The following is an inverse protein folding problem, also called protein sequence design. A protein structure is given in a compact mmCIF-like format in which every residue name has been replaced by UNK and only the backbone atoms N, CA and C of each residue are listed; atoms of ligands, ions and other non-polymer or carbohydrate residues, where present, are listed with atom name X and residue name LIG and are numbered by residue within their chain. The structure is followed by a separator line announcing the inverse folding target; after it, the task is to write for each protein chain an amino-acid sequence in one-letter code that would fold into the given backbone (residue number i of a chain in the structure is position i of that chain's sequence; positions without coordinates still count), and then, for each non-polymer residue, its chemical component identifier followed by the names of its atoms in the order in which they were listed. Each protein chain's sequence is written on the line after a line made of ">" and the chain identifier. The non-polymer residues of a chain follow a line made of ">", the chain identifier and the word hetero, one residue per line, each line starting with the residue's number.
data_IF_967596524935
#
_entry.id   IF_967596524935
#
_cell.length_a   1.000
_cell.length_b   1.000
_cell.length_c   1.000
_cell.angle_alpha   90.00
_cell.angle_beta   90.00
_cell.angle_gamma   90.00
#
_symmetry.space_group_name_H-M   'P 1'
#
loop_
_entity.id
_entity.type
_entity.pdbx_description
1 polymer ?
#
# COMPACT_ATOMS: atom_id res chain seq x y z
N UNK A 1 -11.62 -12.72 12.05
CA UNK A 1 -11.16 -11.85 13.24
C UNK A 1 -11.66 -10.71 12.38
N UNK A 2 -12.07 -9.87 13.17
CA UNK A 2 -12.06 -8.37 12.62
C UNK A 2 -11.09 -7.62 13.33
N UNK A 3 -10.04 -7.58 12.76
CA UNK A 3 -8.79 -6.74 13.67
C UNK A 3 -9.52 -4.93 13.64
N UNK A 4 -9.00 -4.44 14.94
CA UNK A 4 -9.65 -2.98 15.00
C UNK A 4 -8.63 -2.34 14.36
N UNK A 5 -9.38 -1.70 13.32
CA UNK A 5 -8.37 -0.54 12.89
C UNK A 5 -7.81 0.54 13.35
N UNK A 6 -6.57 0.93 13.47
CA UNK A 6 -5.60 2.34 14.28
C UNK A 6 -6.13 3.17 13.17
N UNK A 7 -5.95 4.67 13.58
CA UNK A 7 -5.66 5.38 13.01
C UNK A 7 -4.69 5.51 11.54
N UNK A 8 -3.70 4.67 12.11
CA UNK A 8 -2.77 5.11 10.96
C UNK A 8 -3.05 4.49 9.67
N UNK A 9 -3.77 3.27 10.06
CA UNK A 9 -4.15 2.31 8.96
C UNK A 9 -5.62 2.78 8.12
N UNK A 10 -6.11 4.03 8.63
CA UNK A 10 -7.03 4.94 8.34
C UNK A 10 -6.41 5.51 7.08
N UNK A 11 -5.47 6.33 7.86
CA UNK A 11 -4.35 7.45 7.11
C UNK A 11 -3.91 6.49 5.54
N UNK A 12 -3.33 5.76 5.80
CA UNK A 12 -2.73 4.67 5.20
C UNK A 12 -3.65 4.00 3.87
N UNK A 13 -5.01 3.65 4.45
CA UNK A 13 -5.72 3.42 3.15
C UNK A 13 -6.33 4.76 2.58
N UNK A 14 -6.60 5.50 3.00
CA UNK A 14 -6.65 7.35 2.25
C UNK A 14 -5.14 7.51 1.06
N UNK A 15 -4.39 7.45 1.62
CA UNK A 15 -3.18 7.64 1.09
C UNK A 15 -2.89 6.35 0.12
N UNK A 16 -3.64 5.18 -0.16
CA UNK A 16 -3.87 4.16 -1.06
C UNK A 16 -4.89 4.66 -2.66
N UNK A 17 -5.93 5.16 -1.71
CA UNK A 17 -6.83 5.70 -2.45
C UNK A 17 -5.98 6.96 -3.50
N UNK A 18 -5.34 7.52 -3.24
CA UNK A 18 -4.69 8.72 -3.43
C UNK A 18 -4.12 8.08 -4.81
N UNK A 19 -2.79 7.60 -4.44
CA UNK A 19 -1.55 6.53 -4.63
C UNK A 19 -1.74 5.35 -5.71
N UNK A 20 -2.82 4.73 -5.87
CA UNK A 20 -3.47 3.50 -6.48
C UNK A 20 -3.34 2.55 -6.29
N UNK A 21 -1.57 2.00 -6.31
CA UNK A 21 -0.44 1.23 -5.96
C UNK A 21 0.81 1.65 -5.25
N UNK A 22 1.26 1.08 -5.09
CA UNK A 22 2.29 0.90 -3.86
C UNK A 22 3.01 -0.44 -3.70
N UNK A 23 4.61 -0.43 -3.80
CA UNK A 23 5.33 -1.39 -3.15
C UNK A 23 5.69 -1.49 -1.53
N UNK A 24 6.29 -2.40 -1.03
CA UNK A 24 6.31 -2.80 0.52
C UNK A 24 7.44 -1.94 0.73
N UNK A 25 8.30 -1.55 -0.20
CA UNK A 25 9.19 -0.30 0.02
C UNK A 25 8.18 1.26 0.20
N UNK A 26 7.52 1.37 -0.48
CA UNK A 26 6.60 3.01 -0.54
C UNK A 26 5.70 2.92 0.86
N UNK A 27 4.84 1.04 1.37
CA UNK A 27 4.27 1.14 2.46
C UNK A 27 5.25 1.42 3.55
N UNK A 28 6.39 1.17 3.60
CA UNK A 28 7.32 1.05 4.80
C UNK A 28 7.94 2.92 5.34
N UNK A 29 8.07 3.32 4.03
CA UNK A 29 8.24 5.20 4.21
C UNK A 29 6.65 5.80 4.78
N UNK A 30 5.67 5.10 3.87
CA UNK A 30 4.22 5.87 4.56
C UNK A 30 3.91 5.58 5.78
N UNK A 31 4.11 4.24 6.23
CA UNK A 31 3.65 3.90 8.05
C UNK A 31 4.93 4.93 9.07
N UNK A 32 6.25 5.31 8.38
CA UNK A 32 7.02 5.94 9.04
C UNK A 32 6.85 7.66 9.12
N UNK A 33 6.64 8.27 7.98
CA UNK A 33 6.12 9.53 7.51
C UNK A 33 4.85 9.91 8.49
N UNK A 34 3.63 8.66 8.31
CA UNK A 34 2.30 8.83 8.99
C UNK A 34 2.82 8.86 10.50
N UNK A 35 3.80 8.35 11.15
CA UNK A 35 4.34 8.45 12.64
C UNK A 35 5.09 9.67 12.89
N UNK A 36 5.43 10.70 12.25
CA UNK A 36 6.02 12.19 11.99
C UNK A 36 8.03 10.79 11.94
N UNK A 37 8.16 9.76 11.47
CA UNK A 37 9.58 9.68 10.90
C UNK A 37 10.13 9.76 9.66
N UNK A 38 11.05 10.18 9.76
CA UNK A 38 11.40 10.37 7.96
C UNK A 38 12.65 9.02 7.09
N UNK A 39 12.47 8.05 8.77
CA UNK A 39 13.29 6.86 8.47
C UNK A 39 12.65 5.97 8.44
N UNK A 40 12.37 5.15 7.03
CA UNK A 40 11.29 3.77 6.86
C UNK A 40 11.01 2.44 8.31
N UNK A 41 10.04 2.06 8.16
CA UNK A 41 9.93 1.28 8.95
C UNK A 41 10.73 -0.43 8.45
N UNK A 42 11.15 -1.22 9.29
CA UNK A 42 12.06 -2.79 8.76
C UNK A 42 11.01 -3.17 7.71
N UNK A 43 11.41 -3.59 6.72
CA UNK A 43 10.78 -4.80 5.59
C UNK A 43 9.74 -5.42 6.57
N UNK A 44 10.11 -6.34 7.37
CA UNK A 44 9.46 -7.20 7.90
C UNK A 44 8.29 -6.52 8.39
N UNK A 45 8.37 -5.29 9.35
CA UNK A 45 7.15 -4.50 9.86
C UNK A 45 5.98 -4.20 9.00
N UNK A 46 6.87 -3.69 7.90
CA UNK A 46 6.03 -3.41 6.33
C UNK A 46 5.29 -4.35 5.72
N UNK A 47 5.66 -5.84 5.73
CA UNK A 47 4.99 -7.00 5.33
C UNK A 47 3.86 -7.40 6.58
N UNK A 48 4.19 -7.28 8.14
CA UNK A 48 3.20 -7.46 8.74
C UNK A 48 2.22 -6.74 8.86
N UNK A 49 2.39 -5.53 8.59
CA UNK A 49 0.87 -4.22 8.15
C UNK A 49 0.61 -5.00 6.78
N UNK A 50 0.79 -5.39 6.07
CA UNK A 50 0.42 -5.66 4.46
C UNK A 50 -0.62 -7.14 4.80
N UNK A 51 0.13 -8.25 5.66
CA UNK A 51 -0.68 -9.07 5.28
C UNK A 51 -1.45 -9.09 6.82
N UNK A 52 -1.41 -8.20 7.61
CA UNK A 52 -2.95 -7.44 8.53
C UNK A 52 -3.67 -7.11 7.73
N UNK A 53 -3.56 -6.40 6.71
CA UNK A 53 -4.74 -5.64 6.37
C UNK A 53 -5.25 -6.30 5.30
N UNK A 54 -4.24 -7.32 4.37
CA UNK A 54 -5.06 -8.32 3.44
C UNK A 54 -6.11 -9.50 4.12
N UNK A 55 -5.34 -9.60 5.04
CA UNK A 55 -6.46 -10.55 6.09
C UNK A 55 -7.67 -9.91 6.55
N UNK A 56 -7.86 -8.73 6.31
CA UNK A 56 -8.96 -8.20 6.93
C UNK A 56 -9.56 -7.37 5.61
N UNK A 57 -9.64 -7.88 4.10
CA UNK A 57 -9.82 -7.59 3.13
C UNK A 57 -10.35 -6.01 2.86
N UNK A 58 -9.23 -5.67 3.35
CA UNK A 58 -9.22 -4.03 2.99
C UNK A 58 -8.10 -3.46 2.01
N UNK A 59 -6.81 -4.29 1.59
CA UNK A 59 -6.29 -3.93 0.76
C UNK A 59 -5.74 -5.62 -0.14
N UNK A 60 -5.48 -5.38 -1.07
CA UNK A 60 -5.23 -6.61 -2.19
C UNK A 60 -3.94 -6.24 -2.82
N UNK A 61 -3.82 -7.62 -3.19
CA UNK A 61 -1.36 -7.43 -3.50
C UNK A 61 -1.63 -8.56 -4.48
N UNK A 62 -0.63 -8.33 -5.53
CA UNK A 62 -0.51 -9.26 -6.32
C UNK A 62 1.04 -9.39 -6.77
N UNK A 63 2.04 -10.06 -6.92
CA UNK A 63 2.99 -10.31 -8.06
C UNK A 63 2.87 -10.69 -9.30
N UNK A 64 2.87 -9.65 -10.11
CA UNK A 64 2.85 -9.91 -11.68
C UNK A 64 3.80 -10.32 -11.98
N UNK A 65 4.31 -11.13 -13.20
CA UNK A 65 5.01 -11.84 -14.01
C UNK A 65 6.19 -11.25 -14.37
N UNK A 66 5.43 -10.13 -14.35
CA UNK A 66 7.51 -9.04 -14.96
C UNK A 66 7.76 -7.82 -14.30
N UNK A 67 7.49 -8.23 -12.71
CA UNK A 67 7.87 -7.42 -11.63
C UNK A 67 8.47 -8.03 -10.48
N UNK A 68 9.16 -8.10 -9.72
CA UNK A 68 10.02 -9.01 -8.33
C UNK A 68 9.21 -9.04 -7.34
N UNK A 69 8.40 -7.61 -7.21
CA UNK A 69 7.96 -6.61 -5.85
C UNK A 69 6.60 -7.23 -5.90
N UNK A 70 5.89 -7.40 -4.88
CA UNK A 70 4.38 -7.14 -4.59
C UNK A 70 3.80 -5.87 -5.19
N UNK A 71 3.04 -5.35 -6.05
CA UNK A 71 1.89 -4.66 -5.78
C UNK A 71 0.70 -4.46 -5.07
N UNK A 72 0.75 -3.58 -4.00
CA UNK A 72 -0.73 -3.48 -3.07
C UNK A 72 -1.15 -2.15 -3.44
N UNK A 73 -2.23 -2.65 -3.11
CA UNK A 73 -3.66 -1.18 -3.52
C UNK A 73 -4.76 -1.60 -2.54
N UNK A 74 -5.45 -0.32 -1.93
CA UNK A 74 -7.22 -0.32 -1.17
C UNK A 74 -7.97 -1.07 -2.38
N UNK A 75 -8.78 -1.89 -1.77
CA UNK A 75 -10.08 -2.76 -2.35
C UNK A 75 -11.15 -1.72 -2.63
N UNK A 76 -12.22 -2.32 -3.21
CA UNK A 76 -13.10 -1.47 -3.28
C UNK A 76 -14.18 -0.93 -2.29
N UNK A 77 -13.93 -2.05 -1.37
CA UNK A 77 -14.36 -1.75 -0.08
C UNK A 77 -14.49 -0.67 0.73
N UNK A 78 -12.82 -0.46 0.72
CA UNK A 78 -12.16 0.15 1.59
C UNK A 78 -12.01 1.50 1.32
N UNK A 79 -12.25 1.75 0.00
CA UNK A 79 -11.57 3.42 -0.67
C UNK A 79 -12.85 3.89 -2.04
N UNK A 80 -13.56 2.79 -2.22
CA UNK A 80 -15.30 2.73 -3.10
C UNK A 80 -14.62 2.62 -4.85
N UNK A 81 -12.90 2.41 -4.76
CA UNK A 81 -12.72 2.53 -6.10
C UNK A 81 -12.07 0.96 -6.55
N UNK A 82 -12.36 1.08 -8.02
CA UNK A 82 -12.14 0.04 -9.02
C UNK A 82 -10.36 -0.47 -8.53
N UNK A 83 -10.03 -1.79 -8.61
CA UNK A 83 -8.88 -2.47 -8.76
C UNK A 83 -8.19 -1.79 -10.30
N UNK A 84 -6.60 -1.92 -9.51
CA UNK A 84 -5.89 -0.83 -10.35
C UNK A 84 -5.89 -1.80 -11.79
N UNK A 85 -5.82 -1.58 -12.96
CA UNK A 85 -5.07 -2.66 -14.01
C UNK A 85 -4.05 -2.99 -14.31
N UNK A 86 -3.77 -3.95 -13.30
CA UNK A 86 -2.19 -4.47 -13.31
C UNK A 86 -0.70 -4.68 -14.43
N UNK A 87 -1.96 -4.54 -15.82
CA UNK A 87 -0.98 -5.20 -17.12
C UNK A 87 -1.24 -3.94 -17.94
N UNK A 88 -2.35 -2.71 -17.62
CA UNK A 88 -1.84 -1.87 -18.63
C UNK A 88 -0.48 -0.84 -18.23
N UNK A 89 0.32 -0.43 -19.17
CA UNK A 89 1.30 0.68 -19.20
C UNK A 89 1.58 1.33 -18.13
N UNK A 90 0.80 1.43 -16.86
CA UNK A 90 1.02 2.78 -16.26
C UNK A 90 1.51 2.20 -14.62
N UNK A 91 2.03 0.77 -14.34
CA UNK A 91 2.40 0.22 -13.22
C UNK A 91 3.89 0.76 -12.73
N UNK A 92 4.03 1.19 -13.77
CA UNK A 92 5.84 2.29 -13.55
C UNK A 92 5.85 3.78 -13.13
N UNK A 93 4.54 3.83 -13.96
CA UNK A 93 4.61 5.54 -13.52
C UNK A 93 3.88 5.98 -11.53
N UNK A 94 2.51 4.81 -11.76
CA UNK A 94 2.20 5.06 -10.82
C UNK A 94 3.20 4.75 -9.37
N UNK A 95 3.78 3.89 -9.66
CA UNK A 95 4.83 3.33 -8.52
C UNK A 95 5.90 4.55 -8.43
N UNK A 96 6.42 5.08 -9.36
CA UNK A 96 7.13 5.96 -9.24
C UNK A 96 6.22 7.43 -8.14
N UNK A 97 5.11 7.52 -8.50
CA UNK A 97 4.38 8.89 -7.63
C UNK A 97 4.40 8.33 -6.37
N UNK A 98 3.93 6.87 -5.77
CA UNK A 98 4.33 6.20 -4.74
C UNK A 98 4.95 6.71 -3.81
N UNK A 99 6.03 6.34 -4.54
CA UNK A 99 7.72 6.48 -4.08
C UNK A 99 8.13 7.93 -4.09
N UNK A 100 7.48 8.77 -4.35
CA UNK A 100 7.83 10.62 -4.60
C UNK A 100 6.86 10.64 -3.42
N UNK A 101 6.17 9.95 -2.92
CA UNK A 101 4.68 10.83 -2.28
C UNK A 101 4.94 10.26 -1.00
N UNK A 102 5.79 8.83 -0.75
CA UNK A 102 6.28 8.68 0.54
C UNK A 102 7.34 9.18 1.40
N UNK A 103 8.46 9.84 0.28
CA UNK A 103 9.38 10.48 1.30
C UNK A 103 9.10 12.12 1.56
#
# INVERSE_FOLDING_TARGET
>A
MSAQLTRRDEVMLEWLGIVRVADVHAISYALAGFAGSSMPVTMRRAQQWVLRMVSTGLIDRARPTFRDESIIWATRDAVGLRPPNLFRQTARHEVAVAAASAR
#
